data_IF_303851359534
#
_entry.id   IF_303851359534
#
_cell.length_a   1.000
_cell.length_b   1.000
_cell.length_c   1.000
_cell.angle_alpha   90.00
_cell.angle_beta   90.00
_cell.angle_gamma   90.00
#
_symmetry.space_group_name_H-M   'P 1'
#
loop_
_entity.id
_entity.type
_entity.pdbx_description
1 polymer ?
#
# COMPACT_ATOMS: atom_id res chain seq x y z
N UNK A 1 12.64 13.08 4.23
CA UNK A 1 12.05 12.33 4.59
C UNK A 1 10.54 12.34 3.84
N UNK A 2 9.87 11.77 3.78
CA UNK A 2 8.58 11.67 3.21
C UNK A 2 7.66 10.45 4.00
N UNK A 3 6.50 10.91 4.67
CA UNK A 3 6.21 10.22 5.48
C UNK A 3 4.33 10.43 5.46
N UNK A 4 3.94 9.00 5.39
CA UNK A 4 2.13 9.29 4.92
C UNK A 4 1.87 9.35 6.71
N UNK A 5 0.15 9.73 6.70
CA UNK A 5 -0.35 10.72 7.39
C UNK A 5 -2.08 10.45 7.16
N UNK A 6 -2.22 9.70 7.01
CA UNK A 6 -3.13 9.37 6.22
C UNK A 6 -3.41 8.55 4.63
N UNK A 7 -4.62 9.05 4.40
CA UNK A 7 -5.05 8.25 2.43
C UNK A 7 -4.08 9.25 1.84
N UNK A 8 -3.65 9.16 0.38
CA UNK A 8 -3.14 9.86 -0.21
C UNK A 8 -4.27 10.85 -1.56
N UNK A 9 -4.01 12.12 -1.02
CA UNK A 9 -5.06 12.94 -1.82
C UNK A 9 -4.13 13.48 -2.96
N UNK A 10 -4.59 13.81 -4.26
CA UNK A 10 -4.20 14.57 -5.00
C UNK A 10 -2.63 16.02 -4.96
N UNK A 11 -3.12 16.59 -3.69
CA UNK A 11 -2.45 17.78 -3.20
C UNK A 11 -1.42 17.23 -3.10
N UNK A 12 -1.14 15.72 -1.85
CA UNK A 12 -0.46 15.13 -1.44
C UNK A 12 0.70 14.66 -2.37
N UNK A 13 -0.01 14.03 -2.88
CA UNK A 13 0.96 13.26 -4.29
C UNK A 13 1.75 14.81 -5.13
N UNK A 14 1.35 15.44 -5.52
CA UNK A 14 1.84 16.82 -5.80
C UNK A 14 2.82 17.51 -5.04
N UNK A 15 2.85 17.35 -3.94
CA UNK A 15 3.55 17.98 -2.85
C UNK A 15 4.70 16.92 -2.53
N UNK A 16 4.80 15.35 -2.52
CA UNK A 16 5.67 14.71 -2.67
C UNK A 16 6.25 14.57 -3.99
N UNK A 17 5.73 14.65 -5.11
CA UNK A 17 6.59 14.85 -6.31
C UNK A 17 7.52 15.80 -6.93
N UNK A 18 7.30 17.26 -5.75
CA UNK A 18 7.78 17.98 -5.99
C UNK A 18 8.90 18.09 -4.48
N UNK A 19 8.87 17.51 -3.38
CA UNK A 19 10.06 17.25 -3.02
C UNK A 19 10.87 16.28 -3.29
N UNK A 20 10.44 15.14 -4.01
CA UNK A 20 11.69 14.33 -4.73
C UNK A 20 12.60 14.85 -5.20
N UNK A 21 12.08 16.08 -6.24
CA UNK A 21 12.61 16.53 -7.26
C UNK A 21 14.06 17.57 -6.76
N UNK A 22 13.46 18.10 -5.76
CA UNK A 22 14.37 19.19 -4.75
C UNK A 22 15.31 18.09 -4.08
N UNK A 23 15.08 16.81 -3.58
CA UNK A 23 15.89 15.96 -2.90
C UNK A 23 16.69 15.58 -3.97
N UNK A 24 16.40 15.11 -5.16
CA UNK A 24 17.29 14.49 -6.60
C UNK A 24 17.63 15.58 -6.83
N UNK A 25 17.38 17.12 -7.03
CA UNK A 25 18.47 18.11 -7.40
C UNK A 25 19.49 18.46 -6.82
N UNK A 26 19.36 18.61 -5.53
CA UNK A 26 20.35 18.84 -3.84
C UNK A 26 21.15 17.25 -3.40
N UNK A 27 21.07 16.15 -4.26
CA UNK A 27 21.68 15.25 -4.18
C UNK A 27 21.53 14.28 -2.61
N UNK A 28 20.24 14.59 -1.97
CA UNK A 28 20.00 14.51 -1.00
C UNK A 28 19.65 12.92 -0.79
N UNK A 29 19.57 12.14 -0.11
CA UNK A 29 18.80 10.72 -0.01
C UNK A 29 17.60 11.01 0.76
N UNK A 30 16.58 9.95 0.33
CA UNK A 30 15.10 10.12 0.50
C UNK A 30 15.00 8.57 1.27
N UNK A 31 14.76 9.25 2.45
CA UNK A 31 13.70 7.94 3.38
C UNK A 31 12.03 8.09 3.54
N UNK A 32 11.46 7.03 2.79
CA UNK A 32 9.87 6.89 2.89
C UNK A 32 9.53 5.81 3.89
N UNK A 33 8.80 6.69 4.81
CA UNK A 33 8.03 6.25 6.00
C UNK A 33 6.49 5.76 5.57
N UNK A 34 5.95 4.17 5.27
CA UNK A 34 4.92 3.98 4.58
C UNK A 34 4.17 3.64 5.83
N UNK A 35 2.98 4.09 6.07
CA UNK A 35 1.88 3.84 6.54
C UNK A 35 0.77 3.97 5.74
N UNK A 36 0.63 3.73 4.54
CA UNK A 36 -0.75 3.88 3.29
C UNK A 36 -1.64 2.88 3.39
N UNK A 37 -2.91 3.60 3.37
CA UNK A 37 -4.00 2.30 3.11
C UNK A 37 -4.62 2.61 1.39
N UNK A 38 -3.55 3.74 0.78
CA UNK A 38 -4.47 3.81 -0.93
C UNK A 38 -4.84 5.39 -0.96
N UNK A 39 -4.76 5.28 -2.29
CA UNK A 39 -5.48 7.01 -2.30
C UNK A 39 -7.20 7.40 -2.36
N UNK A 40 -7.57 8.82 -2.15
CA UNK A 40 -8.76 9.10 -2.00
C UNK A 40 -9.53 8.45 -3.07
N UNK A 41 -10.69 7.81 -2.85
CA UNK A 41 -11.75 7.31 -3.83
C UNK A 41 -12.76 8.12 -4.52
N UNK A 42 -13.63 8.12 -4.96
CA UNK A 42 -14.74 9.01 -5.30
C UNK A 42 -14.83 9.96 -6.72
N UNK A 43 -15.90 10.34 -7.11
CA UNK A 43 -15.94 10.71 -8.43
C UNK A 43 -15.07 12.21 -8.43
N UNK A 44 -15.24 12.90 -7.05
CA UNK A 44 -14.66 14.05 -6.91
C UNK A 44 -13.23 13.92 -7.61
N UNK A 45 -12.73 13.28 -6.69
CA UNK A 45 -11.07 12.76 -6.99
C UNK A 45 -10.91 13.08 -8.02
N UNK A 46 -11.43 11.56 -8.70
CA UNK A 46 -11.40 10.96 -10.40
C UNK A 46 -11.21 12.24 -11.37
N UNK A 47 -12.34 12.56 -10.80
CA UNK A 47 -12.64 14.36 -11.70
C UNK A 47 -11.22 15.05 -11.60
N UNK A 48 -10.68 15.13 -10.50
CA UNK A 48 -9.86 16.09 -10.21
C UNK A 48 -8.52 15.62 -10.42
N UNK A 49 -8.43 14.21 -11.18
CA UNK A 49 -7.24 13.87 -11.42
C UNK A 49 -6.19 13.12 -10.64
N UNK A 50 -6.70 12.49 -9.57
CA UNK A 50 -6.23 11.78 -8.46
C UNK A 50 -4.89 10.53 -9.42
N UNK A 51 -5.72 10.13 -10.38
CA UNK A 51 -4.80 9.14 -11.23
C UNK A 51 -3.31 9.70 -11.66
N UNK A 52 -3.80 11.41 -12.66
CA UNK A 52 -2.65 11.68 -13.39
C UNK A 52 -1.70 12.48 -12.10
N UNK A 53 -2.37 12.89 -10.70
CA UNK A 53 -1.18 13.37 -10.03
C UNK A 53 -0.66 12.44 -8.89
N UNK A 54 -1.30 11.07 -8.57
CA UNK A 54 -0.16 9.75 -8.04
C UNK A 54 0.59 9.52 -9.39
N UNK A 55 0.43 9.24 -10.84
CA UNK A 55 1.22 9.24 -11.63
C UNK A 55 2.56 10.10 -11.80
N UNK A 56 2.35 11.39 -11.45
CA UNK A 56 3.38 12.31 -11.24
C UNK A 56 4.30 11.84 -9.74
N UNK A 57 3.77 11.69 -8.38
CA UNK A 57 4.48 10.89 -7.64
C UNK A 57 5.29 9.68 -7.87
N UNK A 58 4.65 8.48 -8.37
CA UNK A 58 5.41 7.76 -8.83
C UNK A 58 6.57 7.65 -10.04
N UNK A 59 6.38 8.67 -10.81
CA UNK A 59 7.30 9.07 -11.91
C UNK A 59 8.60 9.79 -11.04
N UNK A 60 8.49 10.36 -10.17
CA UNK A 60 8.87 10.98 -9.48
C UNK A 60 10.17 10.04 -8.29
N UNK A 61 9.52 9.14 -7.70
CA UNK A 61 9.75 8.24 -7.56
C UNK A 61 11.26 7.33 -7.77
N UNK A 62 10.49 6.70 -9.13
CA UNK A 62 11.44 5.90 -9.96
C UNK A 62 12.57 6.50 -10.52
N UNK A 63 12.16 7.35 -10.86
CA UNK A 63 13.17 8.42 -11.98
C UNK A 63 14.32 8.96 -10.87
N UNK A 64 13.98 9.30 -9.28
CA UNK A 64 15.08 10.24 -8.72
C UNK A 64 16.45 9.35 -8.47
N UNK A 65 17.32 9.77 -9.02
CA UNK A 65 18.82 9.30 -8.95
C UNK A 65 19.36 9.95 -7.71
N UNK A 66 18.58 8.88 -6.57
CA UNK A 66 19.36 9.50 -5.31
C UNK A 66 19.02 8.23 -4.03
N UNK A 67 20.02 7.78 -3.26
CA UNK A 67 19.58 6.49 -2.77
C UNK A 67 18.45 7.02 -1.94
N UNK A 68 17.65 5.65 -1.78
CA UNK A 68 16.21 5.51 -1.70
C UNK A 68 16.22 4.60 -0.54
N UNK A 69 15.46 4.68 0.83
CA UNK A 69 15.36 3.88 1.82
C UNK A 69 13.41 4.22 2.27
N UNK A 70 13.69 2.60 2.14
CA UNK A 70 12.08 2.66 2.44
C UNK A 70 11.51 1.55 4.15
N UNK A 71 10.84 1.88 4.78
CA UNK A 71 10.58 1.78 6.08
C UNK A 71 8.98 1.58 6.24
N UNK A 72 8.52 0.73 6.37
CA UNK A 72 7.16 0.12 6.37
C UNK A 72 6.61 -0.38 7.95
N UNK A 73 6.12 0.92 8.45
CA UNK A 73 5.71 1.37 10.05
C UNK A 73 4.34 0.85 10.04
N UNK A 74 3.64 0.77 9.38
CA UNK A 74 2.02 0.19 9.27
C UNK A 74 1.48 -0.53 8.18
N UNK A 75 0.46 0.16 7.64
CA UNK A 75 -0.27 -0.61 6.41
C UNK A 75 0.74 -0.26 5.15
N UNK A 76 1.08 -0.50 3.84
CA UNK A 76 1.46 -1.03 2.56
C UNK A 76 0.32 -1.62 1.33
N UNK A 77 -0.37 -0.84 1.02
CA UNK A 77 -1.68 -1.60 0.41
C UNK A 77 -1.44 -0.54 -1.28
N UNK A 78 -1.66 -1.30 -1.74
CA UNK A 78 -2.06 -1.13 -3.12
C UNK A 78 -1.60 -0.01 -3.98
N UNK A 79 -2.17 1.23 -4.59
CA UNK A 79 -1.11 1.76 -5.55
C UNK A 79 -0.30 2.76 -4.35
N UNK A 80 -0.81 2.68 -3.22
CA UNK A 80 -0.49 3.88 -1.97
C UNK A 80 1.33 3.83 -1.84
N UNK A 81 1.66 1.77 -1.84
CA UNK A 81 3.22 0.95 -1.87
C UNK A 81 3.88 1.35 -2.73
N UNK A 82 3.34 2.28 -4.44
CA UNK A 82 4.08 2.46 -5.38
C UNK A 82 4.49 3.69 -5.23
N UNK A 83 3.38 4.75 -4.64
CA UNK A 83 4.01 6.22 -4.49
C UNK A 83 4.56 6.67 -3.41
N UNK A 84 5.16 5.15 -2.75
CA UNK A 84 6.01 5.35 -1.35
C UNK A 84 7.27 4.14 -1.97
N UNK A 85 8.16 4.38 -2.83
CA UNK A 85 9.37 3.86 -2.87
C UNK A 85 9.20 1.97 -2.55
N UNK A 86 8.01 1.05 -2.39
CA UNK A 86 7.86 -0.16 -2.75
C UNK A 86 9.17 -0.83 -3.07
N UNK A 87 9.07 -2.08 -2.85
CA UNK A 87 10.06 -3.00 -3.58
C UNK A 87 10.24 -3.06 -4.41
N UNK A 88 9.08 -2.79 -5.56
CA UNK A 88 9.35 -2.77 -6.97
C UNK A 88 10.16 -1.46 -7.96
N UNK A 89 10.43 -0.26 -6.75
CA UNK A 89 10.85 0.52 -7.18
C UNK A 89 12.15 0.97 -6.77
N UNK A 90 13.42 -0.15 -6.50
CA UNK A 90 14.48 -0.66 -6.04
C UNK A 90 15.18 0.17 -4.82
N UNK A 91 14.61 0.65 -3.54
CA UNK A 91 14.98 1.22 -2.52
C UNK A 91 16.35 0.84 -2.44
N UNK A 92 17.09 1.04 -1.47
CA UNK A 92 18.53 0.28 -1.28
C UNK A 92 18.41 -0.53 0.02
N UNK A 93 17.51 -0.72 0.77
CA UNK A 93 16.99 -0.80 1.89
C UNK A 93 15.61 -0.88 1.89
N UNK A 94 14.49 -2.20 1.92
CA UNK A 94 13.19 -1.95 2.63
C UNK A 94 13.38 -2.78 3.64
N UNK A 95 12.57 -2.39 4.83
CA UNK A 95 12.25 -2.61 6.06
C UNK A 95 11.31 -2.95 6.16
N UNK A 96 10.58 -3.71 7.39
CA UNK A 96 9.18 -3.45 8.06
C UNK A 96 9.30 -3.82 9.41
N UNK A 97 8.52 -2.82 10.08
CA UNK A 97 8.07 -3.23 11.28
C UNK A 97 7.85 -4.57 11.61
N UNK A 98 7.27 -5.05 13.23
CA UNK A 98 6.58 -5.89 13.45
C UNK A 98 4.82 -6.21 13.16
N UNK A 99 4.14 -5.07 13.29
CA UNK A 99 3.49 -4.12 13.34
C UNK A 99 2.56 -4.40 12.17
N UNK A 100 3.43 -4.10 11.17
CA UNK A 100 3.69 -3.47 9.93
C UNK A 100 2.29 -4.67 9.03
N UNK A 101 1.51 -4.53 7.65
CA UNK A 101 0.82 -5.32 7.26
C UNK A 101 0.78 -4.97 5.50
N UNK A 102 1.42 -6.01 4.90
CA UNK A 102 1.49 -5.62 3.11
C UNK A 102 0.58 -6.48 2.36
N UNK A 103 -0.03 -6.02 1.47
CA UNK A 103 -1.39 -6.49 0.75
C UNK A 103 -1.73 -5.58 -0.74
N UNK A 104 -2.56 -6.47 -1.24
CA UNK A 104 -3.13 -5.48 -2.77
C UNK A 104 -3.90 -4.55 -2.00
N UNK A 105 -4.76 -4.91 -0.78
CA UNK A 105 -5.65 -3.93 -0.37
C UNK A 105 -6.17 -4.42 1.29
N UNK A 106 -6.40 -3.39 2.23
CA UNK A 106 -6.62 -3.99 3.40
C UNK A 106 -7.98 -5.46 3.46
N UNK A 107 -7.50 -6.18 4.25
CA UNK A 107 -8.67 -7.43 4.62
C UNK A 107 -9.43 -7.69 4.26
N UNK A 108 -10.37 -6.05 5.33
CA UNK A 108 -11.54 -6.12 5.19
C UNK A 108 -12.31 -5.82 4.01
N UNK A 109 -11.41 -4.80 3.27
CA UNK A 109 -11.83 -4.47 1.59
C UNK A 109 -12.05 -5.32 0.76
N UNK A 110 -10.87 -6.03 1.05
CA UNK A 110 -10.70 -7.34 -0.61
C UNK A 110 -12.24 -8.23 0.60
N UNK A 111 -12.27 -8.77 1.31
CA UNK A 111 -13.22 -9.37 1.83
C UNK A 111 -14.57 -8.70 1.20
N UNK A 112 -14.73 -7.60 1.66
CA UNK A 112 -16.17 -6.78 1.27
C UNK A 112 -16.65 -7.24 -0.22
N UNK A 113 -15.32 -7.02 -0.71
CA UNK A 113 -15.55 -6.82 -2.77
C UNK A 113 -15.46 -7.84 -2.91
N UNK A 114 -14.82 -9.03 -2.87
CA UNK A 114 -14.81 -10.46 -2.66
C UNK A 114 -16.10 -11.33 -2.52
N UNK A 115 -16.93 -11.01 -1.44
CA UNK A 115 -18.11 -11.44 -1.23
C UNK A 115 -19.04 -10.96 -2.47
N UNK A 116 -19.50 -9.43 -2.63
CA UNK A 116 -19.86 -8.60 -3.48
C UNK A 116 -19.87 -9.54 -4.58
N UNK A 117 -18.85 -9.64 -5.16
CA UNK A 117 -19.06 -10.27 -6.12
C UNK A 117 -19.32 -11.38 -6.74
N UNK A 118 -18.60 -12.09 -5.41
CA UNK A 118 -19.35 -13.71 -5.13
C UNK A 118 -20.69 -13.61 -5.41
N UNK A 119 -21.38 -13.10 -4.52
CA UNK A 119 -22.97 -13.02 -4.36
C UNK A 119 -23.62 -12.34 -5.44
N UNK A 120 -22.88 -11.44 -6.62
CA UNK A 120 -23.59 -11.21 -7.50
C UNK A 120 -23.23 -12.56 -8.82
N UNK A 121 -22.55 -13.37 -8.90
CA UNK A 121 -21.75 -14.18 -9.76
C UNK A 121 -23.13 -15.66 -8.91
N UNK A 122 -23.55 -16.07 -8.04
CA UNK A 122 -24.14 -17.07 -7.99
C UNK A 122 -25.69 -16.83 -7.76
N UNK A 123 -26.12 -15.75 -7.59
CA UNK A 123 -27.25 -15.52 -7.85
C UNK A 123 -28.08 -15.09 -9.50
N UNK A 124 -26.71 -15.31 -10.00
CA UNK A 124 -27.17 -15.80 -11.56
C UNK A 124 -27.18 -17.39 -11.93
N UNK A 125 -26.29 -17.87 -10.77
CA UNK A 125 -26.41 -19.57 -10.82
C UNK A 125 -27.57 -20.35 -10.27
N UNK A 126 -27.37 -20.54 -8.84
CA UNK A 126 -28.10 -20.86 -7.49
C UNK A 126 -28.26 -20.21 -6.93
N UNK A 127 -28.58 -18.68 -6.91
CA UNK A 127 -29.74 -18.41 -5.66
C UNK A 127 -28.56 -17.59 -4.23
N UNK A 128 -29.45 -17.23 -3.67
CA UNK A 128 -28.72 -16.71 -2.82
C UNK A 128 -27.80 -17.55 -1.22
N UNK A 129 -26.60 -16.91 -1.03
CA UNK A 129 -26.51 -17.71 0.26
C UNK A 129 -27.13 -17.46 1.83
N UNK A 130 -26.71 -18.48 2.37
CA UNK A 130 -27.29 -18.49 3.65
C UNK A 130 -25.94 -17.15 4.68
N UNK A 131 -26.81 -16.67 5.68
CA UNK A 131 -25.93 -15.98 6.40
C UNK A 131 -24.86 -16.87 7.03
N UNK A 132 -24.91 -17.79 7.41
CA UNK A 132 -23.69 -19.12 7.78
C UNK A 132 -22.49 -19.08 6.85
N UNK A 133 -23.05 -19.63 5.46
CA UNK A 133 -22.19 -19.44 4.45
C UNK A 133 -20.96 -18.65 4.33
N UNK A 134 -22.24 -17.17 4.31
CA UNK A 134 -21.60 -16.02 3.64
C UNK A 134 -20.44 -15.37 4.58
N UNK A 135 -20.76 -15.43 6.39
CA UNK A 135 -19.79 -15.33 7.59
C UNK A 135 -18.74 -16.41 7.37
N UNK A 136 -18.54 -17.68 7.00
CA UNK A 136 -17.38 -18.39 6.74
C UNK A 136 -16.85 -17.88 5.89
N UNK A 137 -17.39 -17.70 4.65
CA UNK A 137 -16.70 -17.15 3.47
C UNK A 137 -16.09 -15.87 3.67
N UNK A 138 -16.22 -14.79 5.04
CA UNK A 138 -15.93 -13.54 5.07
C UNK A 138 -14.43 -14.19 5.52
N UNK A 139 -14.86 -15.31 6.87
CA UNK A 139 -13.52 -15.63 7.79
C UNK A 139 -12.51 -15.94 7.36
N UNK A 140 -12.53 -16.64 6.29
CA UNK A 140 -11.60 -17.75 5.42
C UNK A 140 -10.72 -16.36 4.71
N UNK A 141 -11.39 -15.34 3.89
CA UNK A 141 -10.74 -14.11 3.21
C UNK A 141 -10.24 -13.19 4.34
N UNK A 142 -10.80 -13.17 5.12
CA UNK A 142 -9.78 -12.47 6.48
C UNK A 142 -8.27 -12.68 7.34
N UNK A 143 -8.58 -14.09 7.47
CA UNK A 143 -7.41 -15.35 8.31
C UNK A 143 -6.44 -15.20 6.87
N UNK A 144 -6.82 -15.62 5.73
CA UNK A 144 -5.65 -16.23 4.36
C UNK A 144 -5.49 -13.76 4.33
N UNK A 145 -5.81 -13.00 4.66
CA UNK A 145 -4.97 -11.70 4.53
C UNK A 145 -4.43 -11.40 5.66
N UNK A 146 -4.95 -11.63 6.64
CA UNK A 146 -4.12 -11.70 7.76
C UNK A 146 -2.79 -12.25 7.77
N UNK A 147 -2.94 -13.47 7.62
CA UNK A 147 -1.91 -14.59 7.42
C UNK A 147 -0.69 -14.10 6.49
N UNK A 148 -1.42 -13.79 4.66
CA UNK A 148 -0.69 -13.41 3.63
C UNK A 148 0.39 -11.90 4.00
N UNK A 149 -0.66 -11.14 4.53
CA UNK A 149 -0.06 -9.73 5.09
C UNK A 149 1.29 -9.58 5.86
N UNK A 150 1.32 -10.68 6.89
CA UNK A 150 2.32 -10.49 8.32
C UNK A 150 3.34 -10.14 7.73
N UNK A 151 4.50 -9.49 7.93
CA UNK A 151 6.01 -9.18 8.03
C UNK A 151 6.69 -10.14 7.52
N UNK A 152 6.13 -11.70 8.52
CA UNK A 152 7.17 -12.56 8.26
C UNK A 152 6.34 -13.22 7.15
N UNK A 153 6.03 -13.31 6.66
CA UNK A 153 5.23 -13.68 5.43
C UNK A 153 6.00 -12.92 4.09
N UNK A 154 5.95 -12.08 4.33
CA UNK A 154 7.55 -10.93 3.74
C UNK A 154 7.96 -11.36 3.63
N UNK A 155 9.01 -11.19 4.42
CA UNK A 155 10.27 -11.44 4.67
C UNK A 155 10.67 -13.06 4.66
N UNK A 156 9.77 -14.08 4.74
CA UNK A 156 10.15 -15.07 4.28
C UNK A 156 10.07 -15.53 2.68
N UNK A 157 10.52 -14.11 1.83
CA UNK A 157 10.24 -14.27 0.36
C UNK A 157 10.70 -13.17 -0.23
N UNK A 158 11.25 -12.39 0.73
CA UNK A 158 12.57 -11.50 0.16
C UNK A 158 11.70 -10.22 -0.26
N UNK A 159 10.57 -9.87 -0.09
CA UNK A 159 9.83 -8.70 -0.07
C UNK A 159 10.38 -7.31 0.41
N UNK A 160 10.77 -7.27 1.75
CA UNK A 160 11.74 -6.93 2.31
C UNK A 160 13.06 -7.33 2.72
N UNK A 161 14.28 -6.62 3.17
CA UNK A 161 15.32 -6.95 3.65
C UNK A 161 15.34 -7.37 5.43
N UNK A 162 14.07 -7.39 5.83
CA UNK A 162 14.48 -7.76 7.14
C UNK A 162 12.77 -7.31 8.12
N UNK A 163 12.68 -7.64 9.20
CA UNK A 163 11.79 -7.03 10.24
C UNK A 163 12.73 -6.81 11.15
N UNK A 164 12.62 -5.69 11.60
CA UNK A 164 13.40 -4.45 12.27
C UNK A 164 12.69 -4.04 13.69
N UNK A 165 13.11 -3.97 14.86
CA UNK A 165 12.49 -3.56 16.26
C UNK A 165 12.36 -2.02 15.69
N UNK A 166 10.84 -1.50 16.45
CA UNK A 166 10.95 0.42 15.88
C UNK A 166 11.51 1.07 16.37
N UNK A 167 12.45 0.54 17.76
CA UNK A 167 13.76 0.72 18.34
C UNK A 167 14.99 0.97 17.58
N UNK A 168 15.45 0.24 16.74
CA UNK A 168 16.61 0.01 15.70
C UNK A 168 16.24 0.73 14.08
N UNK A 169 15.64 1.77 14.67
CA UNK A 169 15.02 2.18 12.82
C UNK A 169 15.82 3.41 12.36
N UNK A 170 17.06 3.64 13.65
CA UNK A 170 18.04 5.17 13.63
C UNK A 170 19.61 4.28 13.54
#
# INVERSE_FOLDING_TARGET
VLANNGVLFSEAALKGAHFIELCAKRQIPILFIQNITGFMVGHAAEKGGIAKNGAKLVTAVSTANVPKLTLVVGASYGAGNYGMCGRAYDPRFLFMWPNSRIAVMGGEQAAGVMLEIEKAARKKDKGEWSSEEEQKKREALLDKYESESHPYYSSARLWDDGVVLPTDSR
#
